data_IF_108860957278
#
_entry.id   IF_108860957278
#
_cell.length_a   1.000
_cell.length_b   1.000
_cell.length_c   1.000
_cell.angle_alpha   90.00
_cell.angle_beta   90.00
_cell.angle_gamma   90.00
#
_symmetry.space_group_name_H-M   'P 1'
#
loop_
_entity.id
_entity.type
_entity.pdbx_description
1 polymer ?
#
# COMPACT_ATOMS: atom_id res chain seq x y z
N UNK A 1 2.35 36.82 35.19
CA UNK A 1 1.65 35.40 35.03
C UNK A 1 2.10 34.98 33.68
N UNK A 2 3.22 34.01 33.72
CA UNK A 2 3.86 33.61 32.66
C UNK A 2 2.39 32.28 31.59
N UNK A 3 2.12 33.02 30.98
CA UNK A 3 1.19 31.92 29.93
C UNK A 3 1.90 31.13 29.53
N UNK A 4 1.40 29.94 30.04
CA UNK A 4 1.78 28.62 29.65
C UNK A 4 1.28 28.14 28.63
N UNK A 5 1.78 28.46 27.00
CA UNK A 5 0.74 27.72 25.95
C UNK A 5 0.35 26.34 25.76
N UNK A 6 -1.08 25.53 26.18
CA UNK A 6 -0.71 24.40 25.73
C UNK A 6 -0.27 23.89 24.78
N UNK A 7 0.85 22.61 24.75
CA UNK A 7 1.59 22.07 23.93
C UNK A 7 0.10 21.54 22.71
N UNK A 8 0.57 21.64 21.78
CA UNK A 8 -0.15 20.81 21.04
C UNK A 8 0.68 19.49 20.63
N UNK A 9 -0.48 18.57 19.81
CA UNK A 9 0.15 17.15 19.54
C UNK A 9 0.82 17.05 18.40
N UNK A 10 1.54 18.76 18.31
CA UNK A 10 3.08 18.70 17.11
C UNK A 10 3.76 19.28 18.06
N UNK A 11 3.80 19.58 19.22
CA UNK A 11 5.19 19.59 20.14
C UNK A 11 5.37 18.72 20.71
N UNK A 12 5.04 17.80 20.87
CA UNK A 12 5.57 15.85 21.43
C UNK A 12 6.32 15.62 20.14
N UNK A 13 7.49 15.57 21.29
CA UNK A 13 8.49 14.54 20.61
C UNK A 13 7.98 13.31 20.17
N UNK A 14 8.25 12.73 18.57
CA UNK A 14 7.74 11.94 18.25
C UNK A 14 7.92 10.36 18.65
N UNK A 15 9.49 10.10 19.35
CA UNK A 15 9.64 8.82 20.06
C UNK A 15 9.20 8.67 21.59
N UNK A 16 9.21 7.57 21.57
CA UNK A 16 8.94 7.38 23.44
C UNK A 16 10.43 7.01 24.01
N UNK A 17 10.45 7.68 25.01
CA UNK A 17 11.81 6.77 26.00
C UNK A 17 11.45 5.50 26.64
N UNK A 18 11.93 4.40 26.37
CA UNK A 18 11.86 3.00 27.36
C UNK A 18 12.82 2.89 28.43
N UNK A 19 12.64 2.18 29.00
CA UNK A 19 13.21 1.38 30.33
C UNK A 19 14.38 1.59 30.30
N UNK A 20 14.67 0.79 28.85
CA UNK A 20 16.02 0.43 28.64
C UNK A 20 16.94 1.71 28.23
N UNK A 21 16.55 3.12 28.33
CA UNK A 21 17.45 4.47 28.38
C UNK A 21 17.29 4.35 26.63
N UNK A 22 16.76 3.61 26.00
CA UNK A 22 17.08 4.20 24.14
C UNK A 22 15.13 4.70 24.18
N UNK A 23 15.62 5.78 22.67
CA UNK A 23 14.17 6.20 22.30
C UNK A 23 13.81 5.09 21.39
N UNK A 24 12.74 4.55 21.06
CA UNK A 24 11.79 3.98 20.54
C UNK A 24 10.13 4.44 19.56
N UNK A 25 9.79 3.77 18.82
CA UNK A 25 8.61 3.99 18.45
C UNK A 25 8.38 2.38 18.04
N UNK A 26 6.94 2.35 18.39
CA UNK A 26 5.95 1.70 18.13
C UNK A 26 5.72 1.90 16.03
N UNK A 27 6.27 0.45 15.39
CA UNK A 27 6.10 1.24 13.99
C UNK A 27 5.61 -0.38 13.08
N UNK A 28 4.73 -0.40 12.77
CA UNK A 28 3.59 -2.10 12.22
C UNK A 28 4.14 -3.25 12.86
N UNK A 29 3.43 -2.90 14.55
CA UNK A 29 2.85 -3.69 15.50
C UNK A 29 4.63 -4.05 16.01
N UNK A 30 5.94 -3.69 15.81
CA UNK A 30 6.89 -3.84 16.01
C UNK A 30 7.45 -2.46 16.68
N UNK A 31 8.28 -3.16 17.96
CA UNK A 31 9.06 -1.61 18.88
C UNK A 31 10.28 -1.93 18.10
N UNK A 32 11.22 -0.51 17.48
CA UNK A 32 12.07 -0.18 17.06
C UNK A 32 13.13 0.60 18.02
N UNK A 33 14.47 0.88 18.05
CA UNK A 33 15.10 1.38 18.91
C UNK A 33 15.65 2.24 18.01
N UNK A 34 16.16 3.86 18.47
CA UNK A 34 16.76 4.76 17.78
C UNK A 34 17.86 5.54 18.53
N UNK A 35 18.36 4.71 19.26
CA UNK A 35 19.94 4.83 20.46
C UNK A 35 19.44 5.46 21.46
N UNK A 36 20.25 6.04 22.45
CA UNK A 36 19.68 6.64 23.61
C UNK A 36 19.50 8.62 23.08
N UNK A 37 20.82 8.63 22.46
CA UNK A 37 20.70 10.60 22.32
C UNK A 37 19.44 10.50 21.89
N UNK A 38 18.72 12.07 22.13
CA UNK A 38 17.68 12.45 21.85
C UNK A 38 17.73 12.67 20.77
N UNK A 39 19.16 13.82 20.11
CA UNK A 39 18.91 14.27 18.52
C UNK A 39 19.15 12.95 17.74
N UNK A 40 20.15 12.61 18.00
CA UNK A 40 20.67 10.95 17.00
C UNK A 40 19.51 10.42 17.03
N UNK A 41 18.43 9.93 17.99
CA UNK A 41 17.59 9.46 17.81
C UNK A 41 16.07 9.64 17.19
N UNK A 42 16.02 11.14 17.02
CA UNK A 42 15.06 11.93 16.03
C UNK A 42 15.85 11.84 14.17
N UNK A 43 16.98 12.25 14.45
CA UNK A 43 18.08 12.30 12.88
C UNK A 43 17.30 10.70 12.88
N UNK A 44 18.14 9.62 13.13
CA UNK A 44 17.70 8.27 12.30
C UNK A 44 16.32 8.06 12.29
N UNK A 45 15.18 8.24 13.35
CA UNK A 45 13.81 8.15 13.00
C UNK A 45 13.32 9.08 11.77
N UNK A 46 13.75 9.83 11.83
CA UNK A 46 13.14 10.88 10.20
C UNK A 46 14.19 10.46 9.09
N UNK A 47 15.37 9.99 9.14
CA UNK A 47 16.12 9.26 7.88
C UNK A 47 15.51 7.77 7.77
N UNK A 48 15.15 6.99 8.41
CA UNK A 48 14.26 5.69 8.44
C UNK A 48 12.64 6.04 8.11
N UNK A 49 11.88 7.59 8.74
CA UNK A 49 10.54 7.20 8.94
C UNK A 49 10.24 6.75 7.51
N UNK A 50 10.47 7.54 5.90
CA UNK A 50 10.08 7.45 4.91
C UNK A 50 10.37 5.73 4.56
N UNK A 51 11.43 4.80 4.71
CA UNK A 51 11.72 3.91 4.16
C UNK A 51 10.68 3.08 5.73
N UNK A 52 10.15 3.00 6.80
CA UNK A 52 9.19 2.29 7.85
C UNK A 52 8.48 2.06 7.71
N UNK A 53 7.74 3.62 7.73
CA UNK A 53 6.42 3.94 7.43
C UNK A 53 6.25 3.75 5.42
N UNK A 54 7.15 3.59 4.51
CA UNK A 54 7.09 3.38 3.62
C UNK A 54 6.72 1.51 2.88
N UNK A 55 6.18 1.50 2.06
CA UNK A 55 6.02 0.32 1.36
C UNK A 55 7.46 -0.71 1.15
N UNK A 56 8.70 -0.46 1.68
CA UNK A 56 10.11 -1.28 1.96
C UNK A 56 9.55 -2.23 2.24
N UNK A 57 9.19 -1.92 3.77
CA UNK A 57 8.16 -3.68 4.36
C UNK A 57 7.97 -4.41 3.76
N UNK A 58 7.51 -4.34 2.55
CA UNK A 58 6.50 -4.99 1.85
C UNK A 58 7.62 -6.35 0.95
N UNK A 59 8.84 -5.46 0.16
CA UNK A 59 10.10 -6.29 -0.30
C UNK A 59 10.99 -7.00 0.26
N UNK A 60 10.75 -6.71 1.62
CA UNK A 60 11.80 -7.75 2.17
C UNK A 60 11.00 -9.36 2.32
N UNK A 61 9.48 -8.78 2.28
CA UNK A 61 8.64 -10.39 2.64
C UNK A 61 8.33 -10.80 1.62
N UNK A 62 8.78 -10.29 0.22
CA UNK A 62 9.05 -10.62 -0.84
C UNK A 62 9.79 -12.23 -1.86
N UNK A 63 11.32 -11.56 -0.69
CA UNK A 63 12.11 -12.23 -0.90
C UNK A 63 11.90 -14.15 -0.62
N UNK A 64 10.59 -14.48 -0.21
CA UNK A 64 10.73 -16.35 0.01
C UNK A 64 9.84 -16.72 -1.29
N UNK A 65 9.40 -15.80 -2.19
CA UNK A 65 9.20 -16.16 -3.81
C UNK A 65 7.24 -16.42 -3.58
N UNK A 66 6.84 -16.07 -2.32
CA UNK A 66 5.40 -15.91 -2.63
C UNK A 66 4.53 -14.46 -1.80
N UNK A 67 4.37 -14.06 -2.63
CA UNK A 67 3.46 -13.05 -2.41
C UNK A 67 1.96 -13.32 -2.04
N UNK A 68 1.63 -12.68 -1.49
CA UNK A 68 -0.39 -12.71 -1.14
C UNK A 68 -0.51 -11.70 -1.94
N UNK A 69 -1.79 -11.88 -2.00
CA UNK A 69 -3.27 -11.06 -2.71
C UNK A 69 -2.80 -9.72 -2.19
N UNK A 70 -3.41 -9.79 -0.71
CA UNK A 70 -2.84 -8.36 0.03
C UNK A 70 -2.10 -7.64 0.36
N UNK A 71 -0.30 -8.26 -0.04
CA UNK A 71 0.67 -7.74 -0.52
C UNK A 71 0.90 -7.00 -2.04
N UNK A 72 0.37 -7.69 -2.78
CA UNK A 72 0.01 -6.99 -4.15
C UNK A 72 -1.09 -5.75 -4.26
N UNK A 73 -1.77 -5.81 -4.18
CA UNK A 73 -3.16 -4.83 -3.43
C UNK A 73 -2.52 -3.75 -3.27
N UNK A 74 -1.62 -3.80 -1.53
CA UNK A 74 -1.30 -2.68 -1.00
C UNK A 74 -0.02 -2.18 -1.76
N UNK A 75 0.79 -2.72 -2.77
CA UNK A 75 1.56 -2.35 -3.40
C UNK A 75 1.50 -1.65 -4.80
N UNK A 76 0.40 -2.18 -5.28
CA UNK A 76 -0.17 -1.51 -6.23
C UNK A 76 -1.03 0.19 -5.85
N UNK A 77 -1.51 -0.13 -4.62
CA UNK A 77 -2.72 0.89 -4.23
C UNK A 77 -1.31 1.91 -3.64
N UNK A 78 -0.57 1.78 -2.83
CA UNK A 78 0.86 2.61 -3.16
C UNK A 78 1.07 3.42 -4.62
N UNK A 79 1.13 2.66 -5.11
CA UNK A 79 1.82 3.22 -6.52
C UNK A 79 0.38 4.52 -7.14
N UNK A 80 -0.16 3.27 -7.01
CA UNK A 80 -1.55 4.60 -7.03
C UNK A 80 -1.67 5.59 -6.75
N UNK A 81 -1.78 5.93 -5.53
CA UNK A 81 -1.51 6.96 -4.71
C UNK A 81 -0.84 8.07 -4.82
N UNK A 82 0.57 7.44 -5.03
CA UNK A 82 1.60 8.67 -5.74
C UNK A 82 1.48 8.77 -7.10
N UNK A 83 0.79 8.38 -7.73
CA UNK A 83 0.16 8.97 -8.79
C UNK A 83 -1.13 9.95 -9.09
N UNK A 84 -2.00 9.95 -7.62
CA UNK A 84 -2.97 10.95 -7.33
C UNK A 84 -2.57 12.29 -6.98
N UNK A 85 -1.08 12.36 -5.76
CA UNK A 85 -0.37 12.97 -5.72
C UNK A 85 0.19 14.01 -6.55
N UNK A 86 0.81 13.21 -7.47
CA UNK A 86 1.44 14.27 -9.05
C UNK A 86 0.25 14.41 -10.04
N UNK A 87 -1.20 14.13 -9.72
CA UNK A 87 -1.48 14.91 -10.75
C UNK A 87 -2.39 14.04 -11.64
N UNK A 88 -1.34 12.80 -12.07
CA UNK A 88 -1.65 11.43 -12.44
C UNK A 88 -3.14 10.90 -13.21
N UNK A 89 -3.52 10.78 -11.93
CA UNK A 89 -5.18 9.91 -12.01
C UNK A 89 -6.06 11.17 -10.74
N UNK A 90 -6.76 10.60 -10.56
CA UNK A 90 -8.14 11.44 -9.89
C UNK A 90 -8.24 10.69 -8.12
N UNK A 91 -7.91 11.50 -7.40
CA UNK A 91 -8.79 10.84 -6.12
C UNK A 91 -10.08 9.19 -6.24
N UNK A 92 -11.63 9.96 -7.37
CA UNK A 92 -12.05 8.96 -7.59
C UNK A 92 -11.51 7.63 -8.00
N UNK A 93 -10.70 8.31 -8.76
CA UNK A 93 -10.28 6.57 -9.59
C UNK A 93 -9.65 5.78 -8.72
N UNK A 94 -8.64 6.29 -7.51
CA UNK A 94 -7.96 5.73 -6.87
C UNK A 94 -8.88 4.89 -5.56
N UNK A 95 -10.48 5.63 -5.48
CA UNK A 95 -11.42 4.76 -4.48
C UNK A 95 -12.05 3.90 -5.05
N UNK A 96 -12.28 4.07 -6.24
CA UNK A 96 -13.00 2.99 -7.21
C UNK A 96 -12.09 1.99 -7.78
N UNK A 97 -10.67 1.97 -7.79
CA UNK A 97 -9.76 1.07 -7.64
C UNK A 97 -9.51 0.35 -6.19
N UNK A 98 -9.03 0.97 -4.98
CA UNK A 98 -9.24 0.52 -3.98
C UNK A 98 -10.98 -0.55 -3.58
N UNK A 99 -12.03 0.40 -3.57
CA UNK A 99 -13.10 -0.67 -3.47
C UNK A 99 -13.35 -2.07 -4.57
N UNK A 100 -12.63 -1.92 -5.84
CA UNK A 100 -12.77 -3.37 -6.61
C UNK A 100 -11.71 -4.26 -6.23
N UNK A 101 -10.47 -3.68 -5.89
CA UNK A 101 -9.67 -4.59 -4.73
C UNK A 101 -10.08 -5.16 -3.44
N UNK A 102 -10.52 -4.48 -2.43
CA UNK A 102 -11.14 -5.07 -1.75
C UNK A 102 -12.48 -5.97 -1.50
N UNK A 103 -12.96 -5.88 -2.59
CA UNK A 103 -14.02 -6.64 -3.02
C UNK A 103 -13.48 -8.11 -3.51
N UNK A 104 -12.58 -8.21 -4.27
CA UNK A 104 -11.41 -8.82 -4.95
C UNK A 104 -11.02 -9.96 -3.64
N UNK A 105 -9.81 -9.03 -2.42
CA UNK A 105 -9.34 -9.63 -1.59
C UNK A 105 -10.66 -10.34 -0.83
N UNK A 106 -11.65 -9.81 -0.72
CA UNK A 106 -12.75 -10.54 0.30
C UNK A 106 -13.46 -11.59 -0.39
N UNK A 107 -13.18 -11.69 -1.67
CA UNK A 107 -14.32 -12.63 -2.81
C UNK A 107 -12.82 -14.14 -2.46
N UNK A 108 -11.25 -13.88 -2.54
CA UNK A 108 -10.45 -14.57 -2.81
C UNK A 108 -9.77 -14.80 -1.38
N UNK A 109 -9.48 -14.11 -0.09
CA UNK A 109 -9.12 -13.78 1.06
C UNK A 109 -7.76 -13.27 0.62
N UNK A 110 -7.54 -12.32 1.84
CA UNK A 110 -6.49 -11.76 1.93
C UNK A 110 -5.12 -12.18 1.72
N UNK A 111 -4.64 -13.28 2.38
CA UNK A 111 -4.06 -14.33 2.92
C UNK A 111 -3.31 -15.15 1.21
N UNK A 112 -4.53 -15.36 0.20
CA UNK A 112 -3.93 -16.32 -1.11
C UNK A 112 -3.44 -15.73 -1.27
N UNK A 113 -2.19 -16.71 -1.85
CA UNK A 113 -1.03 -16.69 -2.58
C UNK A 113 -1.52 -16.45 -3.95
N UNK A 114 -0.68 -15.79 -4.63
CA UNK A 114 -1.31 -15.30 -6.00
C UNK A 114 -1.16 -16.92 -6.57
N UNK A 115 0.27 -17.68 -6.79
CA UNK A 115 0.53 -19.05 -7.30
C UNK A 115 -0.59 -20.09 -7.39
N UNK A 116 -1.43 -19.25 -6.51
CA UNK A 116 -2.25 -20.47 -5.99
C UNK A 116 -3.85 -19.98 -6.55
N UNK A 117 -4.18 -18.82 -7.03
CA UNK A 117 -5.50 -18.26 -8.23
C UNK A 117 -5.48 -18.84 -8.90
N UNK A 118 -6.58 -20.14 -9.29
CA UNK A 118 -6.74 -20.70 -10.20
C UNK A 118 -7.60 -19.91 -11.64
N UNK A 119 -7.82 -20.46 -12.55
CA UNK A 119 -8.70 -20.00 -13.65
C UNK A 119 -10.49 -20.07 -13.23
N UNK A 120 -10.65 -21.16 -12.15
CA UNK A 120 -11.82 -21.62 -11.47
C UNK A 120 -12.32 -20.67 -10.60
N UNK A 121 -11.36 -19.71 -10.12
CA UNK A 121 -11.26 -19.02 -8.99
C UNK A 121 -11.64 -17.21 -9.49
N UNK A 122 -11.05 -17.43 -10.59
CA UNK A 122 -11.54 -15.82 -11.60
C UNK A 122 -12.96 -16.21 -12.09
N UNK A 123 -13.62 -17.89 -12.82
CA UNK A 123 -14.36 -17.49 -13.27
C UNK A 123 -15.72 -17.58 -12.05
N UNK A 124 -15.13 -17.75 -10.85
CA UNK A 124 -16.26 -17.65 -9.79
C UNK A 124 -16.54 -15.92 -9.51
N UNK A 125 -15.64 -15.47 -9.20
CA UNK A 125 -15.22 -14.30 -9.31
C UNK A 125 -16.08 -13.34 -10.12
N UNK A 126 -15.76 -13.50 -11.48
CA UNK A 126 -16.96 -13.42 -12.39
C UNK A 126 -18.11 -13.34 -12.66
N UNK A 127 -18.91 -14.93 -11.97
CA UNK A 127 -20.12 -14.86 -12.26
C UNK A 127 -20.80 -14.00 -10.85
N UNK A 128 -20.07 -14.35 -9.82
CA UNK A 128 -20.44 -13.22 -8.84
C UNK A 128 -20.39 -11.65 -8.69
N UNK A 129 -19.52 -11.32 -9.59
CA UNK A 129 -19.72 -9.95 -10.45
C UNK A 129 -20.99 -9.88 -11.22
N UNK A 130 -21.27 -10.70 -11.84
CA UNK A 130 -22.88 -10.75 -12.80
C UNK A 130 -24.05 -11.23 -11.85
N UNK A 131 -23.68 -11.67 -11.43
CA UNK A 131 -25.20 -11.76 -10.29
C UNK A 131 -25.72 -10.95 -9.31
N UNK A 132 -24.40 -10.15 -8.91
CA UNK A 132 -24.58 -9.03 -7.72
C UNK A 132 -24.34 -7.70 -8.69
N UNK A 133 -23.59 -6.99 -9.60
CA UNK A 133 -23.25 -5.72 -9.56
C UNK A 133 -23.17 -5.46 -10.97
N UNK A 134 -23.96 -6.61 -11.50
CA UNK A 134 -24.17 -6.14 -13.45
C UNK A 134 -25.65 -6.20 -13.77
N UNK A 135 -26.29 -4.74 -14.18
CA UNK A 135 -27.50 -5.18 -14.31
C UNK A 135 -27.80 -5.83 -16.28
N UNK A 136 -26.39 -5.73 -16.93
CA UNK A 136 -25.70 -6.65 -18.54
C UNK A 136 -24.55 -7.11 -18.42
N UNK A 137 -24.62 -8.55 -19.46
CA UNK A 137 -23.33 -8.61 -19.73
C UNK A 137 -22.54 -7.72 -20.32
N UNK A 138 -23.00 -6.24 -20.84
CA UNK A 138 -22.39 -5.33 -21.81
C UNK A 138 -21.45 -4.69 -20.73
N UNK A 139 -22.61 -4.31 -19.42
CA UNK A 139 -21.61 -2.92 -18.55
C UNK A 139 -20.30 -3.96 -17.97
N UNK A 140 -20.75 -5.10 -17.80
CA UNK A 140 -19.19 -6.24 -16.90
C UNK A 140 -18.46 -6.00 -18.00
N UNK A 141 -18.19 -6.77 -18.97
CA UNK A 141 -17.41 -6.26 -20.26
C UNK A 141 -16.52 -5.36 -20.58
N UNK A 142 -17.56 -3.69 -20.23
CA UNK A 142 -16.85 -2.35 -20.31
C UNK A 142 -15.84 -2.33 -18.73
N UNK A 143 -16.36 -2.76 -17.83
CA UNK A 143 -15.84 -2.97 -16.26
C UNK A 143 -14.12 -3.73 -16.34
N UNK A 144 -14.20 -4.91 -17.18
CA UNK A 144 -13.20 -5.89 -17.46
C UNK A 144 -12.28 -5.02 -18.57
N UNK A 145 -12.95 -4.48 -19.84
CA UNK A 145 -12.11 -3.95 -20.31
C UNK A 145 -10.89 -2.65 -19.64
N UNK A 146 -11.75 -1.71 -19.05
CA UNK A 146 -10.68 -0.76 -17.78
C UNK A 146 -10.02 -1.45 -17.16
N UNK A 147 -10.77 -2.23 -16.39
CA UNK A 147 -9.87 -3.45 -15.22
C UNK A 147 -8.19 -3.65 -16.38
N UNK A 148 -8.35 -4.22 -17.38
CA UNK A 148 -7.13 -4.87 -17.98
C UNK A 148 -6.32 -3.32 -18.47
N UNK A 149 -7.35 -2.78 -18.84
CA UNK A 149 -6.50 -1.67 -20.04
C UNK A 149 -5.46 -0.91 -18.70
N UNK A 150 -5.92 -0.72 -17.28
CA UNK A 150 -5.65 0.14 -16.09
C UNK A 150 -4.34 -0.73 -15.49
N UNK A 151 -4.17 -2.49 -15.67
CA UNK A 151 -3.15 -3.28 -15.19
C UNK A 151 -2.43 -3.51 -16.55
N UNK A 152 -2.85 -3.15 -17.41
CA UNK A 152 -1.86 -2.83 -19.05
C UNK A 152 -0.57 -2.01 -19.40
N UNK A 153 -1.27 -0.92 -18.72
CA UNK A 153 -0.38 0.50 -18.78
C UNK A 153 0.53 0.67 -17.78
N UNK A 154 -0.61 0.21 -16.50
CA UNK A 154 0.50 0.01 -15.44
C UNK A 154 1.77 -0.77 -15.74
N UNK A 155 1.78 -1.91 -16.38
CA UNK A 155 3.09 -2.51 -16.75
C UNK A 155 3.99 -2.13 -17.89
N UNK A 156 2.97 -1.70 -18.77
CA UNK A 156 3.64 -1.31 -19.77
C UNK A 156 4.99 0.59 -19.47
N UNK A 157 4.17 1.06 -18.87
CA UNK A 157 4.86 2.43 -17.92
C UNK A 157 5.96 2.05 -17.53
N UNK A 158 5.93 0.92 -16.42
CA UNK A 158 7.17 0.61 -15.48
C UNK A 158 8.14 -0.31 -16.32
N UNK A 159 7.78 -0.74 -17.57
CA UNK A 159 8.98 -1.60 -18.24
C UNK A 159 9.41 0.03 -19.11
N UNK A 160 9.17 0.96 -19.45
CA UNK A 160 9.77 2.37 -19.66
C UNK A 160 10.35 2.70 -18.95
N UNK A 161 10.25 3.00 -17.41
CA UNK A 161 11.40 3.27 -16.36
C UNK A 161 11.90 2.60 -16.14
N UNK A 162 12.00 1.17 -16.11
CA UNK A 162 13.20 0.81 -16.16
C UNK A 162 13.83 0.49 -17.48
N UNK A 163 13.40 0.38 -18.60
CA UNK A 163 14.33 0.72 -19.82
C UNK A 163 14.83 2.06 -19.84
N UNK A 164 14.13 2.93 -19.58
CA UNK A 164 14.97 4.45 -19.55
C UNK A 164 15.97 4.23 -18.29
N UNK A 165 16.36 3.62 -16.98
CA UNK A 165 17.12 3.93 -16.13
C UNK A 165 18.48 2.92 -16.55
N UNK A 166 18.65 1.83 -17.38
CA UNK A 166 19.31 1.35 -17.83
C UNK A 166 19.92 2.21 -19.54
N UNK A 167 20.06 3.78 -19.68
CA UNK A 167 20.70 4.36 -20.68
C UNK A 167 21.33 4.95 -19.32
#
# INVERSE_FOLDING_TARGET
MMNSKRKTRSDKFPLTLHPTGQYCKKINGKIRYFGKDKKKALEKYLAQATYLHGPQSLAQKISNGKITLKQLCDLYLHYQNSRVLVGNITAKHYTDSKYSLDRFMTFLGQGCRIENISTLDLQNYKRKLQSSYFASRDEYEQFLGKLFDQLNIGRRERLKEELAALR
#
